data_IF_475101676235
#
_entry.id   IF_475101676235
#
_cell.length_a   1.000
_cell.length_b   1.000
_cell.length_c   1.000
_cell.angle_alpha   90.00
_cell.angle_beta   90.00
_cell.angle_gamma   90.00
#
_symmetry.space_group_name_H-M   'P 1'
#
loop_
_entity.id
_entity.type
_entity.pdbx_description
1 polymer ?
#
# COMPACT_ATOMS: atom_id res chain seq x y z
N UNK A 1 -9.39 -11.94 -15.61
CA UNK A 1 -8.38 -12.00 -14.84
C UNK A 1 -8.05 -10.66 -13.39
N UNK A 2 -7.91 -11.86 -12.17
CA UNK A 2 -8.21 -10.46 -11.32
C UNK A 2 -6.86 -9.94 -10.81
N UNK A 3 -7.10 -8.23 -10.36
CA UNK A 3 -6.16 -7.28 -9.90
C UNK A 3 -5.91 -7.08 -9.00
N UNK A 4 -4.29 -7.51 -7.86
CA UNK A 4 -4.13 -7.24 -6.71
C UNK A 4 -4.16 -5.82 -6.33
N UNK A 5 -4.35 -5.07 -5.26
CA UNK A 5 -4.11 -3.72 -5.27
C UNK A 5 -3.18 -4.14 -4.00
N UNK A 6 -2.18 -2.77 -3.88
CA UNK A 6 -1.30 -3.14 -2.98
C UNK A 6 -1.64 -3.79 -1.50
N UNK A 7 -2.82 -3.29 -0.80
CA UNK A 7 -3.04 -4.04 0.26
C UNK A 7 -3.66 -5.38 0.39
N UNK A 8 -4.62 -5.51 -0.80
CA UNK A 8 -4.54 -6.75 -1.05
C UNK A 8 -3.48 -7.72 -1.12
N UNK A 9 -2.43 -7.27 -1.74
CA UNK A 9 -1.12 -8.21 -1.93
C UNK A 9 -0.53 -8.26 -0.85
N UNK A 10 -0.63 -7.32 0.26
CA UNK A 10 -0.11 -7.68 1.99
C UNK A 10 -1.25 -8.55 2.36
N UNK A 11 -1.79 -7.99 2.36
CA UNK A 11 -3.20 -9.13 2.71
C UNK A 11 -3.13 -10.87 2.25
N UNK A 12 -2.32 -11.16 1.14
CA UNK A 12 -2.28 -12.16 0.75
C UNK A 12 -0.89 -12.96 1.27
N UNK A 13 0.34 -12.03 1.25
CA UNK A 13 1.48 -12.19 1.84
C UNK A 13 1.42 -12.55 2.99
N UNK A 14 0.39 -12.25 4.30
CA UNK A 14 0.36 -12.94 5.37
C UNK A 14 -0.72 -14.22 5.60
N UNK A 15 -1.71 -13.65 4.67
CA UNK A 15 -2.36 -15.30 5.02
C UNK A 15 -2.92 -15.29 3.70
N UNK A 16 -2.76 -16.56 2.49
CA UNK A 16 -3.49 -16.69 1.24
C UNK A 16 -5.51 -17.07 1.46
N UNK A 17 -4.98 -17.85 3.04
CA UNK A 17 -6.72 -17.55 3.13
C UNK A 17 -7.49 -16.37 2.98
N UNK A 18 -7.05 -15.36 4.19
CA UNK A 18 -7.28 -14.46 4.07
C UNK A 18 -7.51 -13.58 3.19
N UNK A 19 -6.82 -13.16 1.81
CA UNK A 19 -6.84 -12.90 0.57
C UNK A 19 -7.98 -13.81 -0.40
N UNK A 20 -7.76 -15.31 -0.34
CA UNK A 20 -9.28 -15.78 -0.54
C UNK A 20 -10.45 -15.63 -0.57
N UNK A 21 -10.32 -15.05 1.00
CA UNK A 21 -11.79 -14.72 1.85
C UNK A 21 -12.52 -14.01 1.25
N UNK A 22 -11.43 -12.88 0.99
CA UNK A 22 -11.97 -11.46 0.33
C UNK A 22 -12.37 -11.32 -0.72
N UNK A 23 -12.17 -12.66 -2.27
CA UNK A 23 -12.31 -12.46 -3.12
C UNK A 23 -14.09 -13.25 -3.23
N UNK A 24 -13.95 -14.49 -2.22
CA UNK A 24 -15.11 -15.49 -2.51
C UNK A 24 -15.59 -15.62 -1.20
N UNK A 25 -15.81 -15.04 -0.53
CA UNK A 25 -16.38 -15.49 1.16
C UNK A 25 -16.43 -14.05 1.94
N UNK A 26 -16.69 -12.48 1.30
CA UNK A 26 -16.83 -11.78 1.60
C UNK A 26 -18.03 -11.40 3.11
N UNK A 27 -18.97 -12.66 2.65
CA UNK A 27 -20.04 -12.57 3.61
C UNK A 27 -19.32 -13.28 5.30
N UNK A 28 -18.40 -13.55 5.01
CA UNK A 28 -17.81 -13.98 6.37
C UNK A 28 -16.96 -12.96 6.79
N UNK A 29 -16.65 -11.70 6.59
CA UNK A 29 -15.47 -10.75 6.85
C UNK A 29 -16.21 -9.58 8.04
N UNK A 30 -15.79 -9.65 8.85
CA UNK A 30 -16.12 -8.98 10.49
C UNK A 30 -16.05 -7.37 9.62
N UNK A 31 -17.25 -6.39 10.09
CA UNK A 31 -17.09 -5.09 10.33
C UNK A 31 -16.03 -4.58 10.56
N UNK A 32 -15.58 -3.62 9.87
CA UNK A 32 -14.58 -2.62 10.58
C UNK A 32 -14.88 -1.89 11.13
N UNK A 33 -14.30 -2.20 12.76
CA UNK A 33 -14.66 -1.60 14.15
C UNK A 33 -13.99 0.29 14.07
N UNK A 34 -14.33 0.72 14.92
CA UNK A 34 -14.98 2.12 15.34
C UNK A 34 -12.86 2.68 15.44
N UNK A 35 -12.76 1.70 16.33
CA UNK A 35 -10.56 2.04 16.91
C UNK A 35 -9.54 1.86 14.81
N UNK A 36 -10.44 1.07 14.24
CA UNK A 36 -9.68 0.17 12.92
C UNK A 36 -9.61 1.57 11.97
N UNK A 37 -11.28 2.31 12.02
CA UNK A 37 -11.90 3.20 11.17
C UNK A 37 -10.62 4.92 11.86
N UNK A 38 -10.86 4.48 13.14
CA UNK A 38 -10.02 5.81 13.63
C UNK A 38 -8.67 6.32 12.78
N UNK A 39 -8.15 4.68 12.44
CA UNK A 39 -6.47 4.70 12.46
C UNK A 39 -7.10 5.16 10.68
N UNK A 40 -7.60 4.54 10.27
CA UNK A 40 -7.69 4.88 8.63
C UNK A 40 -7.95 6.46 8.42
N UNK A 41 -8.72 7.02 9.42
CA UNK A 41 -8.96 8.21 8.94
C UNK A 41 -7.96 9.57 9.75
N UNK A 42 -7.22 9.19 10.61
CA UNK A 42 -5.93 9.72 10.85
C UNK A 42 -4.62 9.05 9.74
N UNK A 43 -4.75 8.12 8.87
CA UNK A 43 -3.97 8.03 7.61
C UNK A 43 -4.20 9.16 6.85
N UNK A 44 -5.49 9.40 6.27
CA UNK A 44 -5.72 9.98 5.29
C UNK A 44 -5.74 11.27 5.95
N UNK A 45 -5.74 12.08 7.34
CA UNK A 45 -5.45 13.47 7.60
C UNK A 45 -3.48 13.63 7.41
N UNK A 46 -2.96 12.66 8.10
CA UNK A 46 -1.30 12.31 7.75
C UNK A 46 -0.73 12.44 6.05
N UNK A 47 -1.71 11.77 5.47
CA UNK A 47 -1.46 11.94 3.88
C UNK A 47 -1.83 13.38 3.49
N UNK A 48 -2.64 14.15 3.71
CA UNK A 48 -3.34 15.55 3.47
C UNK A 48 -1.88 16.25 4.08
N UNK A 49 -1.30 16.40 5.54
CA UNK A 49 -0.62 17.19 5.74
C UNK A 49 0.86 17.08 4.93
N UNK A 50 0.99 15.93 4.36
CA UNK A 50 2.66 15.48 3.69
C UNK A 50 2.22 16.04 2.37
N UNK A 51 1.13 16.07 1.98
CA UNK A 51 1.20 16.61 0.26
C UNK A 51 1.44 18.35 0.88
N UNK A 52 1.49 19.11 1.99
CA UNK A 52 1.71 19.88 2.01
C UNK A 52 2.93 20.35 1.95
N UNK A 53 3.90 19.43 2.54
CA UNK A 53 5.68 19.49 1.76
C UNK A 53 6.24 19.56 0.26
N UNK A 54 4.98 19.01 -0.62
CA UNK A 54 5.45 19.06 -1.99
C UNK A 54 4.01 19.80 -2.70
N UNK A 55 4.08 21.34 -2.26
CA UNK A 55 2.79 21.93 -2.44
C UNK A 55 2.59 22.21 -4.29
N UNK A 56 1.54 22.50 -4.92
CA UNK A 56 0.93 22.52 -6.04
C UNK A 56 1.01 21.33 -6.70
N UNK A 57 1.10 20.62 -6.49
CA UNK A 57 0.84 18.80 -6.73
C UNK A 57 -0.47 18.86 -7.65
N UNK A 58 -0.58 17.90 -8.57
CA UNK A 58 -1.79 17.31 -9.53
C UNK A 58 -2.48 16.40 -8.94
N UNK A 59 -3.07 16.35 -8.60
CA UNK A 59 -4.28 15.02 -7.98
C UNK A 59 -5.22 14.39 -8.70
N UNK A 60 -4.79 12.60 -8.83
CA UNK A 60 -4.81 12.28 -9.41
C UNK A 60 -5.87 11.25 -9.29
N UNK A 61 -6.32 11.34 -7.41
CA UNK A 61 -7.66 10.51 -7.25
C UNK A 61 -8.70 9.91 -7.83
N UNK A 62 -8.61 8.62 -8.05
CA UNK A 62 -10.25 8.67 -9.07
C UNK A 62 -11.22 9.04 -8.04
N UNK A 63 -12.28 9.42 -8.62
CA UNK A 63 -13.68 9.77 -8.15
C UNK A 63 -14.65 8.88 -7.82
N UNK A 64 -14.30 7.10 -9.14
CA UNK A 64 -14.48 6.30 -8.66
C UNK A 64 -13.56 4.90 -8.07
N UNK A 65 -13.84 4.50 -6.78
CA UNK A 65 -12.30 3.59 -6.58
C UNK A 65 -13.39 2.12 -6.69
N UNK A 66 -14.13 2.08 -8.05
CA UNK A 66 -14.41 0.94 -8.95
C UNK A 66 -13.72 1.02 -10.42
N UNK A 67 -13.47 2.70 -10.67
CA UNK A 67 -12.66 2.32 -11.85
C UNK A 67 -11.48 3.57 -11.61
N UNK A 68 -10.37 3.08 -11.95
CA UNK A 68 -8.84 3.60 -11.71
C UNK A 68 -8.65 4.04 -13.11
N UNK A 69 -8.92 3.89 -14.40
CA UNK A 69 -8.86 3.93 -15.75
C UNK A 69 -8.81 5.37 -16.02
N UNK A 70 -9.61 6.37 -15.27
CA UNK A 70 -9.23 7.73 -15.50
C UNK A 70 -7.80 8.30 -14.63
N UNK A 71 -7.63 7.66 -13.35
CA UNK A 71 -6.27 7.98 -12.96
C UNK A 71 -4.95 7.35 -12.92
N UNK A 72 -5.13 6.50 -14.35
CA UNK A 72 -4.22 5.76 -14.62
C UNK A 72 -3.64 6.65 -15.95
N UNK A 73 -4.64 7.29 -16.63
CA UNK A 73 -4.48 8.30 -17.85
C UNK A 73 -4.22 9.58 -17.41
N UNK A 74 -3.96 9.71 -16.61
CA UNK A 74 -3.92 11.28 -15.72
C UNK A 74 -2.54 11.16 -15.38
N UNK A 75 -2.22 10.00 -14.55
CA UNK A 75 -0.89 9.83 -14.43
C UNK A 75 0.04 9.59 -15.65
N UNK A 76 -0.53 8.78 -16.05
CA UNK A 76 0.21 8.79 -17.69
C UNK A 76 0.76 10.11 -18.47
N UNK A 77 -0.42 11.11 -18.50
CA UNK A 77 -0.41 12.22 -18.97
C UNK A 77 0.56 13.03 -18.36
N UNK A 78 0.71 13.45 -16.97
CA UNK A 78 1.21 14.38 -16.19
C UNK A 78 2.89 14.81 -16.41
N UNK A 79 2.91 12.65 -16.27
CA UNK A 79 4.42 12.18 -16.18
C UNK A 79 5.16 12.57 -17.50
N UNK A 80 4.08 13.29 -18.39
CA UNK A 80 4.97 13.03 -20.57
C UNK A 80 4.76 14.51 -19.83
N UNK A 81 4.17 15.35 -19.41
CA UNK A 81 4.23 16.65 -19.32
C UNK A 81 5.13 17.18 -18.05
N UNK A 82 5.81 16.42 -17.81
CA UNK A 82 6.43 16.49 -16.59
C UNK A 82 6.61 17.44 -15.25
N UNK A 83 5.09 16.95 -14.98
CA UNK A 83 4.51 17.51 -13.63
C UNK A 83 5.40 17.36 -12.52
N UNK A 84 5.75 18.34 -11.86
CA UNK A 84 6.94 18.09 -10.50
C UNK A 84 6.37 17.25 -10.03
N UNK A 85 4.92 17.68 -9.49
CA UNK A 85 4.28 16.57 -8.06
C UNK A 85 3.03 16.27 -8.68
N UNK A 86 2.79 15.01 -8.54
CA UNK A 86 1.15 13.89 -8.81
C UNK A 86 1.48 13.06 -7.05
N UNK A 87 0.11 13.53 -7.04
CA UNK A 87 -0.90 13.04 -5.89
C UNK A 87 -1.48 11.75 -6.31
N UNK A 88 -1.81 10.54 -5.45
CA UNK A 88 -2.16 9.71 -5.52
C UNK A 88 -1.72 8.92 -7.19
N UNK A 89 -0.62 9.02 -8.00
CA UNK A 89 -0.63 8.76 -8.71
C UNK A 89 -0.93 6.87 -9.07
N UNK A 90 -0.99 6.66 -10.09
CA UNK A 90 -1.71 5.25 -10.03
C UNK A 90 -0.94 4.69 -11.36
N UNK A 91 -1.19 3.53 -10.93
CA UNK A 91 0.10 2.58 -11.94
C UNK A 91 -0.87 1.10 -12.03
N UNK A 92 -0.81 0.66 -13.08
CA UNK A 92 -1.04 -0.94 -13.32
C UNK A 92 -0.35 -1.71 -14.23
N UNK A 93 0.21 -2.94 -14.10
CA UNK A 93 0.49 -3.68 -14.50
C UNK A 93 0.92 -5.30 -13.93
N UNK A 94 1.29 -6.21 -14.75
CA UNK A 94 1.02 -7.51 -13.94
C UNK A 94 0.06 -7.95 -13.03
N UNK A 95 -1.49 -7.67 -13.50
CA UNK A 95 -2.51 -8.10 -13.09
C UNK A 95 -1.84 -7.25 -11.49
N UNK A 96 -1.54 -6.16 -10.89
CA UNK A 96 -1.32 -5.19 -10.10
C UNK A 96 -1.44 -4.06 -10.09
N UNK A 97 -2.10 -3.18 -9.15
CA UNK A 97 -2.40 -1.78 -9.04
C UNK A 97 -1.90 -1.62 -7.57
N UNK A 98 -1.08 -0.28 -7.98
CA UNK A 98 -1.22 0.28 -6.58
C UNK A 98 -1.21 2.61 -6.94
N UNK A 99 -1.59 2.71 -6.31
CA UNK A 99 -1.80 4.37 -5.98
C UNK A 99 -0.87 4.73 -4.86
N UNK A 100 0.33 5.48 -5.54
CA UNK A 100 1.23 6.52 -4.85
C UNK A 100 1.07 7.63 -4.49
N UNK A 101 1.55 7.70 -3.05
CA UNK A 101 0.78 8.66 -2.13
C UNK A 101 1.91 10.20 -2.81
N UNK A 102 2.52 10.34 -3.49
CA UNK A 102 3.49 11.61 -4.05
C UNK A 102 4.55 11.21 -4.52
N UNK A 103 4.48 11.20 -6.05
CA UNK A 103 5.38 11.12 -7.51
C UNK A 103 5.89 12.51 -7.09
N UNK A 104 7.01 12.54 -7.24
CA UNK A 104 7.96 14.04 -7.05
C UNK A 104 8.89 14.20 -7.92
N UNK A 105 9.17 15.19 -8.82
CA UNK A 105 10.39 15.08 -9.66
C UNK A 105 11.51 16.74 -8.76
N UNK A 106 12.80 15.58 -8.25
CA UNK A 106 13.84 16.54 -7.94
C UNK A 106 14.86 16.30 -8.86
N UNK A 107 15.76 17.72 -8.74
CA UNK A 107 16.92 17.65 -9.35
C UNK A 107 17.09 16.99 -10.93
N UNK A 108 15.98 16.45 -11.76
CA UNK A 108 16.25 15.35 -12.31
C UNK A 108 16.17 14.09 -12.38
N UNK A 109 15.59 13.80 -11.06
CA UNK A 109 15.36 12.68 -10.45
C UNK A 109 14.52 12.71 -10.34
N UNK A 110 13.35 11.51 -10.66
CA UNK A 110 12.17 10.99 -9.75
C UNK A 110 12.06 10.31 -8.70
N UNK A 111 10.90 10.77 -8.04
CA UNK A 111 11.25 10.00 -6.50
C UNK A 111 10.05 9.37 -5.98
N UNK A 112 9.63 8.59 -5.61
CA UNK A 112 8.74 7.93 -5.55
C UNK A 112 8.18 7.80 -3.17
N UNK A 113 7.23 8.58 -2.58
CA UNK A 113 7.14 8.26 -1.21
C UNK A 113 5.81 8.28 -1.17
N UNK A 114 5.92 7.02 -0.26
CA UNK A 114 4.59 6.69 0.54
C UNK A 114 4.85 6.95 1.67
N UNK A 115 3.83 7.10 2.04
CA UNK A 115 3.41 8.21 3.28
C UNK A 115 2.71 7.09 4.62
N UNK A 116 3.14 7.21 5.83
CA UNK A 116 2.35 6.44 7.00
C UNK A 116 2.50 6.57 8.00
N UNK A 117 1.47 6.79 8.78
CA UNK A 117 0.70 7.32 10.18
C UNK A 117 1.46 5.99 10.70
N UNK A 118 3.12 6.37 11.09
CA UNK A 118 3.80 5.35 11.98
C UNK A 118 5.05 6.24 12.10
N UNK A 119 5.84 6.00 13.20
CA UNK A 119 7.05 6.45 13.61
C UNK A 119 8.37 5.97 13.21
N UNK A 120 8.12 4.93 12.55
CA UNK A 120 9.63 3.79 11.60
C UNK A 120 8.86 2.86 10.60
N UNK A 121 9.84 2.78 10.27
CA UNK A 121 9.67 1.98 8.70
C UNK A 121 9.28 -0.10 9.61
N UNK A 122 8.45 -0.36 8.97
CA UNK A 122 7.74 -1.51 9.20
C UNK A 122 7.88 -2.76 7.61
N UNK A 123 8.50 -3.85 8.26
CA UNK A 123 8.71 -4.87 6.79
C UNK A 123 7.29 -4.59 6.41
N UNK A 124 6.46 -4.44 6.95
CA UNK A 124 5.14 -4.52 5.66
C UNK A 124 5.02 -3.54 5.18
N UNK A 125 5.79 -2.21 5.22
CA UNK A 125 5.75 -0.79 4.70
C UNK A 125 6.49 -1.36 3.84
N UNK A 126 7.76 -1.78 4.06
CA UNK A 126 8.94 -2.72 2.94
C UNK A 126 7.78 -3.47 2.09
N UNK A 127 7.63 -4.16 2.37
CA UNK A 127 6.34 -4.65 1.50
C UNK A 127 5.81 -4.18 0.22
N UNK A 128 4.96 -3.57 0.99
CA UNK A 128 3.46 -2.05 0.31
C UNK A 128 4.68 -1.56 -0.79
N UNK A 129 5.87 -0.89 -0.49
CA UNK A 129 6.95 -0.45 -1.12
C UNK A 129 7.35 -0.43 -2.55
N UNK A 130 7.93 -2.51 -1.87
CA UNK A 130 7.99 -2.58 -3.21
C UNK A 130 7.47 -3.28 -3.81
N UNK A 131 6.09 -3.70 -4.02
CA UNK A 131 5.07 -4.05 -4.78
C UNK A 131 4.81 -2.68 -5.55
N UNK A 132 4.70 -1.87 -4.91
CA UNK A 132 4.60 0.14 -5.80
C UNK A 132 5.55 0.10 -6.29
N UNK A 133 6.69 -0.03 -6.60
CA UNK A 133 7.93 0.18 -7.37
C UNK A 133 8.19 -0.67 -8.52
N UNK A 134 7.82 -2.24 -7.90
CA UNK A 134 7.59 -3.28 -8.69
C UNK A 134 6.44 -3.48 -10.25
N UNK A 135 5.55 -2.62 -9.76
CA UNK A 135 4.37 -2.06 -10.29
C UNK A 135 4.42 -0.71 -11.36
N UNK A 136 5.19 -0.34 -11.06
CA UNK A 136 5.78 1.35 -11.51
C UNK A 136 6.68 0.91 -12.34
N UNK A 137 7.58 0.32 -12.51
CA UNK A 137 8.48 -0.31 -13.13
C UNK A 137 8.77 -1.41 -14.04
N UNK A 138 7.03 -1.95 -13.95
CA UNK A 138 6.58 -2.86 -15.10
C UNK A 138 5.36 -1.93 -16.05
N UNK A 139 5.16 -1.34 -15.70
CA UNK A 139 4.38 0.13 -16.41
C UNK A 139 5.19 1.06 -17.44
N UNK A 140 6.97 0.84 -17.02
CA UNK A 140 7.97 1.79 -17.68
C UNK A 140 7.77 2.72 -16.64
N UNK A 141 7.80 3.19 -15.67
CA UNK A 141 7.80 4.52 -14.64
C UNK A 141 8.46 4.32 -14.01
N UNK A 142 9.78 3.39 -13.70
CA UNK A 142 11.04 2.80 -12.19
C UNK A 142 11.27 4.33 -11.90
N UNK A 143 10.75 4.69 -10.40
CA UNK A 143 11.48 6.09 -9.89
C UNK A 143 12.89 5.53 -9.57
N UNK A 144 13.75 6.87 -9.75
CA UNK A 144 15.43 6.67 -9.41
C UNK A 144 15.35 6.01 -7.78
N UNK A 145 14.40 7.04 -7.05
CA UNK A 145 14.12 6.30 -5.48
C UNK A 145 13.04 6.70 -4.89
N UNK A 146 12.87 5.58 -3.86
CA UNK A 146 11.83 5.26 -3.08
C UNK A 146 11.85 5.52 -1.71
N UNK A 147 10.82 6.41 -1.46
CA UNK A 147 11.13 6.37 0.22
C UNK A 147 9.72 6.36 0.92
N UNK A 148 10.42 6.40 2.19
CA UNK A 148 8.74 6.32 3.31
C UNK A 148 9.18 7.44 3.63
N UNK A 149 7.99 8.09 3.64
CA UNK A 149 7.33 9.25 4.79
C UNK A 149 6.99 8.70 6.17
N UNK A 150 7.19 9.32 6.67
CA UNK A 150 6.72 8.79 8.77
C UNK A 150 6.86 9.81 9.32
N UNK A 151 6.04 9.63 10.49
CA UNK A 151 6.09 10.89 11.39
C UNK A 151 7.53 10.75 12.30
N UNK A 152 7.96 11.69 12.52
CA UNK A 152 8.95 12.05 13.23
C UNK A 152 8.96 12.27 15.10
N UNK A 153 8.71 11.30 15.79
CA UNK A 153 8.79 11.22 17.15
C UNK A 153 9.57 11.76 17.86
N UNK A 154 10.45 12.78 17.53
CA UNK A 154 11.42 13.30 18.07
C UNK A 154 10.75 14.90 18.09
N UNK A 155 9.76 15.08 17.08
CA UNK A 155 9.60 16.86 16.35
C UNK A 155 8.33 17.16 18.25
N UNK A 156 9.29 18.40 18.02
CA UNK A 156 8.50 19.38 19.40
C UNK A 156 7.64 20.28 18.53
N UNK A 157 6.35 20.22 18.31
CA UNK A 157 5.59 21.45 17.70
C UNK A 157 6.03 22.45 18.90
N UNK A 158 6.17 24.01 18.29
CA UNK A 158 6.33 25.19 18.59
C UNK A 158 5.71 26.05 17.50
N UNK A 159 4.76 26.26 18.40
CA UNK A 159 3.18 27.02 16.71
C UNK A 159 2.99 26.21 15.74
N UNK A 160 2.98 26.53 14.42
CA UNK A 160 2.51 25.78 13.50
C UNK A 160 3.65 24.64 12.94
N UNK A 161 2.72 23.50 12.24
CA UNK A 161 3.60 22.19 11.67
C UNK A 161 4.79 23.12 10.77
N UNK A 162 6.23 22.53 10.96
CA UNK A 162 7.01 22.36 10.17
C UNK A 162 7.29 21.14 9.17
N UNK A 163 8.31 21.07 8.87
CA UNK A 163 8.24 19.69 7.29
C UNK A 163 9.41 18.94 8.44
N UNK A 164 9.78 19.48 9.63
CA UNK A 164 10.21 18.61 10.61
C UNK A 164 9.48 17.51 11.26
N UNK A 165 7.77 17.67 11.24
CA UNK A 165 7.24 16.54 11.41
C UNK A 165 7.63 15.73 10.86
N UNK A 166 8.06 15.67 9.65
CA UNK A 166 7.74 14.49 8.89
C UNK A 166 9.22 14.16 8.52
N UNK A 167 10.13 12.65 9.05
CA UNK A 167 11.09 12.07 8.38
C UNK A 167 10.44 11.32 7.05
N UNK A 168 11.59 11.54 6.47
CA UNK A 168 11.77 10.83 5.07
C UNK A 168 13.41 10.13 4.49
N UNK A 169 12.78 9.02 5.09
CA UNK A 169 13.76 7.79 4.93
C UNK A 169 14.03 7.09 3.83
N UNK A 170 14.97 7.24 2.96
CA UNK A 170 15.42 6.60 1.62
C UNK A 170 15.78 5.09 2.04
N UNK A 171 14.45 4.31 1.28
CA UNK A 171 14.37 2.92 0.76
C UNK A 171 14.61 2.00 -0.12
N UNK A 172 15.33 2.84 -1.13
CA UNK A 172 15.26 2.36 -2.66
C UNK A 172 16.22 1.53 -2.62
N UNK A 173 17.06 0.65 -1.30
CA UNK A 173 17.75 -0.38 -1.95
C UNK A 173 17.50 -1.33 -1.27
N UNK A 174 16.75 -1.21 -0.13
CA UNK A 174 15.59 -2.30 0.40
C UNK A 174 14.48 -2.98 -0.50
N UNK A 175 14.04 -1.60 -1.24
CA UNK A 175 12.79 -2.07 -2.39
C UNK A 175 13.38 -3.02 -3.49
N UNK A 176 14.66 -2.19 -3.98
CA UNK A 176 15.47 -2.81 -5.25
C UNK A 176 15.88 -4.66 -4.79
N UNK A 177 16.30 -4.81 -3.53
CA UNK A 177 16.54 -6.31 -2.57
C UNK A 177 15.41 -7.00 -3.25
N UNK A 178 14.15 -6.45 -3.15
CA UNK A 178 13.03 -7.12 -2.73
C UNK A 178 12.01 -7.74 -4.14
N UNK A 179 12.68 -7.32 -5.30
CA UNK A 179 11.82 -7.21 -6.48
C UNK A 179 11.54 -8.89 -7.57
N UNK A 180 12.77 -9.40 -7.19
CA UNK A 180 12.37 -11.35 -7.32
C UNK A 180 11.29 -11.70 -6.54
N UNK A 181 11.07 -11.51 -5.06
CA UNK A 181 10.25 -12.36 -3.97
C UNK A 181 9.13 -11.30 -4.34
N UNK A 182 8.87 -10.03 -4.74
CA UNK A 182 7.16 -9.34 -5.71
C UNK A 182 6.85 -10.50 -6.28
N UNK A 183 8.28 -10.64 -7.53
CA UNK A 183 7.64 -11.33 -8.50
C UNK A 183 6.98 -12.21 -8.24
N UNK A 184 7.45 -13.27 -7.72
CA UNK A 184 7.51 -14.84 -6.92
C UNK A 184 6.15 -14.36 -6.41
N UNK A 185 5.87 -13.88 -5.22
CA UNK A 185 4.31 -13.79 -4.49
C UNK A 185 3.61 -13.70 -5.38
N UNK A 186 3.97 -12.42 -6.16
CA UNK A 186 2.44 -11.80 -7.30
C UNK A 186 1.52 -12.96 -7.63
N UNK A 187 2.70 -13.49 -8.31
CA UNK A 187 2.47 -14.87 -9.41
C UNK A 187 1.59 -15.60 -8.89
N UNK A 188 1.85 -16.27 -7.44
CA UNK A 188 1.81 -17.36 -6.30
C UNK A 188 0.31 -16.91 -6.29
N UNK A 189 -0.06 -15.68 -5.78
CA UNK A 189 -1.41 -14.79 -4.95
C UNK A 189 -2.56 -14.96 -6.09
N UNK A 190 -1.97 -15.08 -7.64
CA UNK A 190 -2.63 -14.75 -8.50
C UNK A 190 -3.03 -16.02 -9.15
N UNK A 191 -2.52 -16.95 -9.43
CA UNK A 191 -2.47 -18.27 -9.29
C UNK A 191 -3.65 -19.08 -8.18
N UNK A 192 -3.28 -18.91 -7.09
CA UNK A 192 -4.34 -19.14 -5.57
C UNK A 192 -5.38 -18.40 -6.02
N UNK A 193 -5.86 -17.13 -6.86
CA UNK A 193 -7.06 -16.47 -6.56
C UNK A 193 -7.79 -17.41 -8.02
N UNK A 194 -7.06 -17.81 -9.09
CA UNK A 194 -7.80 -18.46 -10.12
C UNK A 194 -8.02 -19.67 -9.87
N UNK A 195 -7.56 -20.65 -8.72
CA UNK A 195 -8.11 -21.33 -7.82
C UNK A 195 -9.27 -21.46 -7.23
N UNK A 196 -10.22 -21.76 -7.54
CA UNK A 196 -11.17 -21.12 -6.61
C UNK A 196 -11.38 -21.97 -5.36
N UNK A 197 -10.68 -23.00 -5.25
CA UNK A 197 -10.73 -23.80 -3.84
C UNK A 197 -9.49 -23.04 -2.80
N UNK A 198 -10.32 -23.14 -1.72
CA UNK A 198 -10.12 -22.53 -0.74
C UNK A 198 -8.40 -22.95 -0.22
N UNK A 199 -7.63 -22.11 -0.06
CA UNK A 199 -6.24 -22.39 0.62
C UNK A 199 -5.86 -23.29 2.19
N UNK A 200 -4.96 -24.47 1.67
CA UNK A 200 -4.81 -24.63 2.85
C UNK A 200 -3.71 -24.17 3.71
N UNK A 201 -4.47 -23.33 4.72
CA UNK A 201 -3.47 -22.58 5.38
C UNK A 201 -4.18 -23.09 7.19
N UNK A 202 -3.20 -23.14 7.80
CA UNK A 202 -3.23 -23.30 9.39
C UNK A 202 -3.43 -21.89 9.93
N UNK A 203 -4.50 -22.01 11.27
CA UNK A 203 -4.16 -20.87 12.39
C UNK A 203 -3.01 -21.07 12.82
N UNK A 204 -2.44 -20.00 13.39
CA UNK A 204 -1.22 -19.55 13.94
C UNK A 204 -1.11 -17.99 13.70
N UNK A 205 0.43 -17.51 14.52
CA UNK A 205 0.53 -15.69 14.73
C UNK A 205 0.20 -15.21 13.67
N UNK A 206 0.07 -15.13 12.30
CA UNK A 206 -0.39 -14.53 11.10
C UNK A 206 -1.73 -14.10 11.20
N UNK A 207 -2.68 -14.78 12.13
CA UNK A 207 -3.91 -14.42 12.40
C UNK A 207 -4.16 -12.69 12.97
N UNK A 208 -2.82 -12.68 13.62
CA UNK A 208 -2.95 -11.64 14.50
C UNK A 208 -1.59 -10.57 14.03
N UNK A 209 -0.67 -10.99 13.33
CA UNK A 209 0.43 -9.96 13.01
C UNK A 209 0.70 -10.19 11.57
N UNK A 210 0.81 -8.79 10.64
CA UNK A 210 1.25 -7.60 11.05
C UNK A 210 -0.11 -7.20 11.49
N UNK A 211 -1.05 -7.59 11.04
CA UNK A 211 -2.40 -6.94 10.91
C UNK A 211 -3.71 -8.07 11.58
N UNK A 212 -4.46 -7.60 12.40
CA UNK A 212 -5.71 -8.51 12.67
C UNK A 212 -6.41 -8.97 11.45
N UNK A 213 -7.04 -10.36 11.71
CA UNK A 213 -7.83 -10.77 10.30
C UNK A 213 -9.18 -10.65 10.65
N UNK A 214 -9.59 -10.40 9.56
CA UNK A 214 -11.17 -9.89 9.34
C UNK A 214 -11.92 -11.48 9.12
N UNK A 215 -11.24 -12.22 9.54
CA UNK A 215 -11.91 -13.53 9.13
C UNK A 215 -11.77 -14.69 10.71
N UNK A 216 -10.94 -13.94 11.37
CA UNK A 216 -10.30 -14.58 12.67
C UNK A 216 -11.66 -16.05 13.15
N UNK A 217 -12.54 -15.25 13.38
CA UNK A 217 -13.61 -15.79 14.15
C UNK A 217 -14.48 -17.10 13.34
N UNK A 218 -14.40 -16.83 12.20
CA UNK A 218 -14.30 -18.18 10.98
C UNK A 218 -13.24 -19.01 11.05
N UNK A 219 -12.40 -18.80 11.21
CA UNK A 219 -11.16 -20.01 10.93
C UNK A 219 -10.69 -20.49 12.75
N UNK A 220 -11.06 -19.76 13.35
CA UNK A 220 -11.18 -20.08 14.74
C UNK A 220 -12.14 -21.21 15.35
N UNK A 221 -13.16 -21.19 14.78
CA UNK A 221 -14.85 -21.31 15.12
C UNK A 221 -14.49 -22.87 15.76
N UNK A 222 -13.74 -23.31 15.58
CA UNK A 222 -13.39 -24.79 16.22
C UNK A 222 -12.16 -25.13 17.24
N UNK A 223 -11.80 -24.22 17.42
CA UNK A 223 -10.98 -23.93 18.71
C UNK A 223 -11.73 -23.82 20.09
N UNK A 224 -11.81 -24.45 20.70
CA UNK A 224 -12.33 -24.14 22.40
C UNK A 224 -11.61 -22.49 22.72
N UNK A 225 -12.18 -22.05 23.26
CA UNK A 225 -11.96 -20.25 23.96
C UNK A 225 -11.16 -20.34 24.72
N UNK A 226 -10.39 -21.55 25.20
CA UNK A 226 -9.36 -21.58 26.65
C UNK A 226 -8.37 -22.09 26.09
N UNK A 227 -8.32 -22.39 24.81
CA UNK A 227 -6.66 -23.48 23.87
C UNK A 227 -5.59 -22.48 24.04
#
# INVERSE_FOLDING_TARGET
MKTLSKSRFVSGVQCEKKLWYSYYRKDLQLPTDEQTQAIFDLGHQIGNLAQNRFPNGKDATPEDFSDFSPSIEKTKLWIAEKVETIYEATFTAKNALCMLDILHRMNGEVWAIEVKNSTSVKDYHLTDASLQYFVMKEAGYAPDKFFLMHINNQYIKNGELTDEFFHLEDITDKVLSKQTWVEENLERLLVMLENKQEPNVSIGAHCSSPFACDFVHHCWKHIPENS
#
